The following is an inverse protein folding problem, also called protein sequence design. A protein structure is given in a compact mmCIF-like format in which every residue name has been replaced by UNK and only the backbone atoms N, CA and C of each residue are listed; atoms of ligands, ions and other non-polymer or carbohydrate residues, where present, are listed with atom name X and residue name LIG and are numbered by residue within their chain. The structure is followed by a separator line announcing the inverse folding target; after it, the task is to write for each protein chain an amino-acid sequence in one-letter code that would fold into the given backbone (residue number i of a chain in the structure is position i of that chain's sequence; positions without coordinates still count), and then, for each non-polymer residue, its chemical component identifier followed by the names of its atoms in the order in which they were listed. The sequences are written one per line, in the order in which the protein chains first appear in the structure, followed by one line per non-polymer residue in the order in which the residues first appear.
data_IF_987918853314
#
_entry.id   IF_987918853314
#
_cell.length_a   1.000
_cell.length_b   1.000
_cell.length_c   1.000
_cell.angle_alpha   90.00
_cell.angle_beta   90.00
_cell.angle_gamma   90.00
#
_symmetry.space_group_name_H-M   'P 1'
#
loop_
_entity.id
_entity.type
_entity.pdbx_description
1 polymer ?
#
# COMPACT_ATOMS: atom_id res chain seq x y z
N UNK A 1 3.91 13.58 14.63
CA UNK A 1 4.74 12.45 15.09
C UNK A 1 5.99 12.17 13.73
N UNK A 2 7.50 12.65 13.89
CA UNK A 2 7.83 12.36 12.70
C UNK A 2 8.36 11.22 12.84
N UNK A 3 7.95 10.37 11.98
CA UNK A 3 8.72 8.83 11.77
C UNK A 3 10.04 9.01 11.10
N UNK A 4 11.08 8.82 11.88
CA UNK A 4 12.62 8.62 11.56
C UNK A 4 12.54 7.86 10.72
N UNK A 5 12.11 7.54 9.50
CA UNK A 5 12.25 5.93 9.12
C UNK A 5 14.05 5.81 8.61
N UNK A 6 14.75 7.01 8.79
CA UNK A 6 15.94 6.22 8.66
C UNK A 6 17.23 6.91 9.69
N UNK A 7 17.51 6.03 10.20
CA UNK A 7 18.38 6.57 11.67
C UNK A 7 19.64 6.67 11.28
N UNK A 8 20.64 7.63 11.23
CA UNK A 8 21.94 7.41 10.93
C UNK A 8 22.72 6.26 11.40
N UNK A 9 22.33 5.38 12.20
CA UNK A 9 22.66 4.02 12.37
C UNK A 9 22.45 3.06 11.40
N UNK A 10 21.41 3.07 10.86
CA UNK A 10 21.66 1.73 9.62
C UNK A 10 22.33 2.44 8.09
N UNK A 11 22.54 3.95 7.55
CA UNK A 11 23.12 4.25 5.90
C UNK A 11 24.51 4.43 6.96
N UNK A 12 24.96 4.66 7.93
CA UNK A 12 25.93 6.14 8.04
C UNK A 12 26.00 7.36 8.08
N UNK A 13 26.63 8.10 8.03
CA UNK A 13 26.41 9.65 7.67
C UNK A 13 26.35 9.97 6.29
N UNK A 14 24.82 10.78 5.93
CA UNK A 14 24.68 10.95 4.71
C UNK A 14 25.21 12.40 4.78
N UNK A 15 25.61 12.68 3.21
CA UNK A 15 26.02 13.77 2.55
C UNK A 15 24.71 15.02 2.82
N UNK A 16 25.13 16.23 2.33
CA UNK A 16 24.63 16.71 2.13
C UNK A 16 23.01 16.69 0.96
N UNK A 17 23.46 16.50 -0.24
CA UNK A 17 22.64 16.11 -1.20
C UNK A 17 21.69 14.78 -0.72
N UNK A 18 22.48 13.49 -0.08
CA UNK A 18 21.38 12.82 0.42
C UNK A 18 20.47 13.17 1.30
N UNK A 19 20.72 14.35 2.78
CA UNK A 19 19.76 14.61 3.44
C UNK A 19 18.80 15.58 2.77
N UNK A 20 18.90 16.33 1.53
CA UNK A 20 18.04 17.26 1.21
C UNK A 20 17.18 16.20 -0.14
N UNK A 21 17.80 15.07 -0.77
CA UNK A 21 16.82 13.89 -1.47
C UNK A 21 15.74 13.62 -0.12
N UNK A 22 16.33 13.34 1.05
CA UNK A 22 15.21 12.66 1.97
C UNK A 22 14.47 13.54 2.12
N UNK A 23 14.43 14.95 2.29
CA UNK A 23 13.52 16.07 2.74
C UNK A 23 12.72 16.54 1.94
N UNK A 24 13.32 15.75 0.76
CA UNK A 24 12.21 16.04 -0.80
C UNK A 24 11.14 15.15 -0.78
N UNK A 25 11.86 13.87 -0.22
CA UNK A 25 10.74 12.96 -0.67
C UNK A 25 9.40 12.63 0.63
N UNK A 26 10.43 13.49 1.91
CA UNK A 26 9.47 13.19 3.10
C UNK A 26 8.05 14.45 2.80
N UNK A 27 8.65 15.46 1.96
CA UNK A 27 7.51 16.56 1.98
C UNK A 27 6.60 16.21 0.78
N UNK A 28 7.14 15.33 -0.06
CA UNK A 28 6.68 14.35 -1.37
C UNK A 28 5.81 13.23 -0.41
N UNK A 29 5.88 12.50 0.11
CA UNK A 29 5.20 11.62 0.43
C UNK A 29 3.81 12.41 1.23
N UNK A 30 4.43 13.04 2.64
CA UNK A 30 3.33 14.12 3.28
C UNK A 30 2.21 14.85 2.63
N UNK A 31 2.39 15.57 1.44
CA UNK A 31 1.27 16.04 0.49
C UNK A 31 0.80 15.38 -0.41
N UNK A 32 1.41 14.30 -0.69
CA UNK A 32 0.47 13.46 -1.18
C UNK A 32 -0.45 12.38 -0.18
N UNK A 33 -0.52 12.30 0.84
CA UNK A 33 -0.81 12.04 1.83
C UNK A 33 -2.55 12.89 2.59
N UNK A 34 -2.19 14.43 2.48
CA UNK A 34 -3.01 14.94 2.48
C UNK A 34 -3.74 15.28 1.40
N UNK A 35 -3.57 14.93 0.02
CA UNK A 35 -3.88 14.94 -0.92
C UNK A 35 -4.91 13.93 -1.74
N UNK A 36 -4.19 12.74 -0.88
CA UNK A 36 -5.87 11.89 -0.56
C UNK A 36 -6.43 11.82 0.11
N UNK A 37 -6.15 12.31 1.48
CA UNK A 37 -6.87 12.18 2.77
C UNK A 37 -8.10 13.85 2.33
N UNK A 38 -7.76 14.32 1.69
CA UNK A 38 -8.63 15.55 1.37
C UNK A 38 -9.88 14.68 0.38
N UNK A 39 -9.05 13.99 -1.10
CA UNK A 39 -10.29 13.46 -1.66
C UNK A 39 -11.18 12.45 -0.70
N UNK A 40 -10.59 11.86 -0.10
CA UNK A 40 -11.44 10.76 0.86
C UNK A 40 -12.70 11.63 1.75
N UNK A 41 -12.25 12.45 2.22
CA UNK A 41 -13.66 13.33 2.77
C UNK A 41 -14.54 14.20 1.83
N UNK A 42 -14.05 14.91 0.84
CA UNK A 42 -14.85 15.82 -0.05
C UNK A 42 -15.36 14.72 -0.98
N UNK A 43 -14.70 13.70 -1.70
CA UNK A 43 -15.64 13.06 -2.35
C UNK A 43 -16.30 12.21 -2.10
N UNK A 44 -15.95 11.88 -0.78
CA UNK A 44 -16.56 10.62 0.00
C UNK A 44 -16.14 9.01 -0.61
N UNK A 45 -15.41 9.07 -1.13
CA UNK A 45 -14.93 8.31 -1.94
C UNK A 45 -14.37 6.99 -1.11
N UNK A 46 -14.83 5.54 -2.02
CA UNK A 46 -14.24 4.42 -1.45
C UNK A 46 -12.92 4.05 -2.18
N UNK A 47 -11.80 4.20 -1.16
CA UNK A 47 -10.63 3.83 -2.39
C UNK A 47 -10.54 2.19 -2.45
N UNK A 48 -10.04 1.73 -3.25
CA UNK A 48 -9.64 0.61 -4.00
C UNK A 48 -8.42 0.68 -4.85
N UNK A 49 -7.21 0.05 -4.31
CA UNK A 49 -6.01 -0.06 -4.71
C UNK A 49 -5.69 -1.26 -5.13
N UNK A 50 -5.12 -1.27 -6.27
CA UNK A 50 -4.33 -2.61 -6.68
C UNK A 50 -3.16 -2.54 -6.58
N UNK A 51 -2.64 -3.81 -6.14
CA UNK A 51 -1.09 -4.10 -5.48
C UNK A 51 -0.15 -5.32 -6.07
N UNK A 52 0.82 -4.92 -6.90
CA UNK A 52 1.57 -5.72 -7.64
C UNK A 52 2.65 -6.71 -6.68
N UNK A 53 2.74 -6.03 -5.36
CA UNK A 53 3.75 -6.06 -4.49
C UNK A 53 5.40 -6.07 -4.82
N UNK A 54 5.52 -5.34 -5.84
CA UNK A 54 6.74 -3.95 -6.27
C UNK A 54 6.57 -3.06 -5.45
N UNK A 55 7.89 -2.02 -5.19
CA UNK A 55 8.26 -1.32 -4.47
C UNK A 55 7.15 -0.01 -4.75
N UNK A 56 6.76 0.19 -6.30
CA UNK A 56 6.18 1.16 -6.64
C UNK A 56 4.23 1.09 -5.79
N UNK A 57 3.68 -0.06 -6.31
CA UNK A 57 2.81 -0.10 -5.72
C UNK A 57 2.45 -0.17 -4.09
N UNK A 58 3.60 -0.67 -3.61
CA UNK A 58 3.77 -0.52 -1.78
C UNK A 58 3.90 0.89 -1.52
N UNK A 59 4.31 1.93 -2.04
CA UNK A 59 4.26 3.27 -1.75
C UNK A 59 3.25 3.38 -1.98
N UNK A 60 2.48 3.35 -3.10
CA UNK A 60 1.06 3.57 -3.16
C UNK A 60 0.11 3.45 -2.16
N UNK A 61 -0.24 1.92 -1.89
CA UNK A 61 -0.78 1.35 -0.52
C UNK A 61 -0.50 2.13 0.60
N UNK A 62 0.70 2.28 0.77
CA UNK A 62 1.40 2.74 2.36
C UNK A 62 0.68 4.47 2.54
N UNK A 63 0.79 4.86 1.45
CA UNK A 63 0.29 6.31 1.20
C UNK A 63 -1.29 6.19 1.66
N UNK A 64 -2.13 5.31 0.86
CA UNK A 64 -3.60 5.24 1.27
C UNK A 64 -4.20 5.09 2.57
N UNK A 65 -3.03 4.22 3.25
CA UNK A 65 -3.26 3.40 4.27
C UNK A 65 -3.11 4.37 5.08
N UNK A 66 -2.32 5.38 5.52
CA UNK A 66 -1.67 6.66 6.29
C UNK A 66 -3.01 7.61 6.20
N UNK A 67 -3.20 7.92 4.81
CA UNK A 67 -4.97 8.79 4.58
C UNK A 67 -5.26 8.82 5.83
N UNK A 68 -5.92 7.41 4.92
CA UNK A 68 -7.48 6.45 5.91
C UNK A 68 -7.17 7.16 7.55
N UNK A 69 -5.92 6.23 7.61
CA UNK A 69 -5.82 6.45 9.03
C UNK A 69 -5.51 7.98 9.84
N UNK A 70 -5.20 8.78 9.18
CA UNK A 70 -5.47 10.55 9.67
C UNK A 70 -6.54 10.36 9.71
N UNK A 71 -7.31 10.01 8.16
CA UNK A 71 -8.33 11.07 8.10
C UNK A 71 -9.29 10.17 9.75
N UNK A 72 -9.29 9.22 10.00
CA UNK A 72 -10.35 8.43 11.09
C UNK A 72 -9.61 9.08 12.27
N UNK A 73 -8.44 9.36 12.31
CA UNK A 73 -7.85 10.11 13.71
C UNK A 73 -8.51 11.05 14.05
N UNK A 74 -8.41 12.09 12.89
CA UNK A 74 -9.41 13.46 12.82
C UNK A 74 -10.96 13.31 12.55
N UNK A 75 -11.16 12.29 12.50
CA UNK A 75 -12.72 12.04 13.09
C UNK A 75 -13.94 12.80 11.22
N UNK A 76 -13.03 12.80 10.61
CA UNK A 76 -13.04 13.50 8.99
C UNK A 76 -13.88 12.32 8.18
N UNK A 77 -13.67 11.39 8.77
CA UNK A 77 -14.64 9.84 7.77
C UNK A 77 -15.01 8.93 8.71
N UNK A 78 -15.91 7.79 8.67
CA UNK A 78 -16.11 6.87 9.08
C UNK A 78 -15.12 6.22 9.74
N UNK A 79 -15.15 5.40 10.47
CA UNK A 79 -14.31 4.64 11.16
C UNK A 79 -14.29 2.87 10.11
N UNK A 80 -15.57 2.65 9.96
CA UNK A 80 -16.10 1.83 9.50
C UNK A 80 -15.91 1.64 7.43
N UNK A 81 -15.73 3.53 7.22
CA UNK A 81 -15.91 2.85 5.57
C UNK A 81 -14.53 1.87 5.06
N UNK A 82 -15.22 1.03 4.09
CA UNK A 82 -13.93 0.67 3.99
C UNK A 82 -12.48 1.31 2.63
N UNK A 83 -11.43 0.04 3.15
CA UNK A 83 -10.58 0.40 2.02
C UNK A 83 -10.38 -1.13 1.64
N UNK A 84 -10.26 -0.86 0.29
CA UNK A 84 -10.30 -2.26 -0.88
C UNK A 84 -8.82 -2.31 -1.32
N UNK A 85 -7.99 -3.31 -0.68
CA UNK A 85 -6.50 -3.59 -1.69
C UNK A 85 -7.27 -5.09 -2.48
N UNK A 86 -6.30 -4.90 -3.52
CA UNK A 86 -6.18 -6.65 -4.85
C UNK A 86 -4.61 -6.68 -5.19
N UNK A 87 -4.80 -7.74 -5.35
CA UNK A 87 -3.18 -8.21 -5.85
C UNK A 87 -3.51 -9.65 -6.23
N UNK A 88 -2.95 -10.03 -7.71
CA UNK A 88 -3.55 -10.94 -8.35
C UNK A 88 -2.05 -11.75 -8.90
N UNK A 89 -2.55 -13.24 -8.25
CA UNK A 89 -1.99 -14.14 -8.07
C UNK A 89 -1.94 -15.12 -9.50
N UNK A 90 -0.90 -14.20 -10.80
CA UNK A 90 -1.33 -14.81 -11.59
C UNK A 90 -0.73 -16.42 -12.21
N UNK A 91 -0.59 -17.13 -10.90
CA UNK A 91 -0.44 -18.53 -10.97
C UNK A 91 1.36 -19.01 -12.04
N UNK A 92 1.77 -18.37 -12.10
CA UNK A 92 3.07 -18.33 -13.06
C UNK A 92 4.12 -17.42 -12.18
N UNK A 93 3.92 -17.54 -10.95
CA UNK A 93 5.03 -16.79 -10.41
C UNK A 93 6.23 -18.07 -9.70
N UNK A 94 7.46 -17.26 -9.60
CA UNK A 94 8.45 -18.44 -8.72
C UNK A 94 7.85 -18.44 -7.25
N UNK A 95 8.27 -19.61 -6.62
CA UNK A 95 7.46 -20.28 -5.09
C UNK A 95 8.06 -18.97 -4.19
N UNK A 96 9.15 -18.29 -4.03
CA UNK A 96 9.31 -16.94 -3.24
C UNK A 96 8.45 -16.01 -3.55
N UNK A 97 8.03 -15.79 -4.93
CA UNK A 97 7.40 -14.55 -5.49
C UNK A 97 6.00 -14.99 -5.01
N UNK A 98 5.25 -15.74 -5.14
CA UNK A 98 3.77 -16.53 -4.56
C UNK A 98 3.54 -16.46 -3.27
N UNK A 99 5.50 -16.84 -2.38
CA UNK A 99 5.18 -16.89 -0.66
C UNK A 99 4.64 -15.10 -0.23
N UNK A 100 5.63 -14.22 -0.95
CA UNK A 100 5.74 -12.72 -0.09
C UNK A 100 4.57 -12.20 -0.30
N UNK A 101 3.56 -12.32 -1.64
CA UNK A 101 2.37 -11.31 -1.21
C UNK A 101 1.25 -12.18 -0.14
N UNK A 102 1.19 -13.23 0.08
CA UNK A 102 0.70 -13.96 1.32
C UNK A 102 0.97 -12.81 2.48
N UNK A 103 2.31 -13.27 2.39
CA UNK A 103 3.35 -12.52 3.66
C UNK A 103 3.26 -11.55 4.09
N UNK A 104 3.12 -10.45 3.31
CA UNK A 104 2.58 -9.13 3.00
C UNK A 104 1.14 -8.46 3.31
N UNK A 105 0.01 -9.28 2.92
CA UNK A 105 -1.55 -9.49 2.92
C UNK A 105 -1.68 -9.30 4.55
N UNK A 106 -1.11 -10.64 5.59
CA UNK A 106 -1.26 -10.72 6.86
C UNK A 106 -0.63 -9.45 7.56
N UNK A 107 0.58 -9.12 7.42
CA UNK A 107 1.62 -7.52 8.13
C UNK A 107 0.58 -6.61 7.77
N UNK A 108 -0.52 -6.24 6.85
CA UNK A 108 -0.62 -4.93 6.31
C UNK A 108 -2.19 -5.43 7.06
N UNK A 109 -2.61 -6.24 6.90
CA UNK A 109 -4.18 -6.95 7.83
C UNK A 109 -4.19 -6.64 9.14
N UNK A 110 -2.96 -7.05 9.69
CA UNK A 110 -2.30 -7.02 11.09
C UNK A 110 -2.49 -5.58 11.80
N UNK A 111 -1.99 -4.43 10.86
CA UNK A 111 -1.75 -3.38 10.96
C UNK A 111 -3.06 -2.18 10.94
N UNK A 112 -3.76 -3.24 9.74
CA UNK A 112 -5.25 -2.33 9.43
C UNK A 112 -5.96 -2.42 10.79
N UNK A 113 -6.06 -3.59 11.03
CA UNK A 113 -7.08 -3.88 12.78
C UNK A 113 -6.46 -3.31 13.76
N UNK A 114 -5.00 -3.24 14.49
CA UNK A 114 -4.18 -2.30 14.94
C UNK A 114 -4.93 -1.15 14.75
N UNK A 115 -4.51 -0.39 13.76
CA UNK A 115 -4.98 1.08 13.49
C UNK A 115 -6.78 1.40 13.45
N UNK A 116 -7.59 0.26 13.36
CA UNK A 116 -8.90 0.42 13.35
C UNK A 116 -9.55 0.58 12.06
N UNK A 117 -8.54 0.31 11.11
CA UNK A 117 -9.23 0.62 9.85
C UNK A 117 -9.88 -0.45 8.77
N UNK A 118 -10.86 -0.43 9.08
CA UNK A 118 -11.39 -1.22 7.99
C UNK A 118 -11.43 -1.82 6.73
N UNK A 119 -10.50 -2.46 6.39
CA UNK A 119 -9.73 -2.60 5.19
C UNK A 119 -9.92 -4.51 4.91
N UNK A 120 -10.15 -4.39 3.99
CA UNK A 120 -10.32 -5.89 2.80
C UNK A 120 -9.27 -5.72 2.15
N UNK A 121 -8.50 -6.95 2.07
CA UNK A 121 -7.25 -7.27 1.24
C UNK A 121 -7.79 -8.69 0.22
N UNK A 122 -8.02 -8.38 -1.41
CA UNK A 122 -8.15 -9.21 -1.53
C UNK A 122 -6.86 -10.12 -2.53
N UNK A 123 -6.97 -11.21 -2.63
CA UNK A 123 -6.18 -12.12 -3.59
C UNK A 123 -7.11 -12.59 -4.74
N UNK A 124 -6.91 -11.87 -5.92
CA UNK A 124 -7.60 -12.85 -7.33
C UNK A 124 -6.89 -13.63 -8.05
N UNK A 125 -7.35 -14.60 -8.16
CA UNK A 125 -6.69 -15.54 -9.23
C UNK A 125 -7.29 -15.54 -10.73
N UNK A 126 -7.22 -15.69 -11.35
CA UNK A 126 -7.67 -16.05 -13.31
C UNK A 126 -8.61 -17.19 -13.11
N UNK A 127 -9.61 -16.98 -13.87
CA UNK A 127 -10.03 -18.21 -14.11
C UNK A 127 -9.43 -19.07 -15.03
N UNK A 128 -9.81 -20.19 -15.23
CA UNK A 128 -9.06 -21.41 -15.83
C UNK A 128 -8.85 -21.24 -17.20
N UNK A 129 -9.70 -20.16 -18.33
CA UNK A 129 -9.33 -20.30 -18.95
C UNK A 129 -9.02 -18.56 -19.52
N UNK A 130 -8.42 -18.04 -18.49
CA UNK A 130 -7.32 -16.80 -18.39
C UNK A 130 -5.95 -16.71 -17.61
N UNK A 131 -5.55 -18.47 -17.23
CA UNK A 131 -4.44 -18.17 -16.42
C UNK A 131 -3.18 -18.24 -18.33
N UNK A 132 -2.38 -17.76 -17.96
CA UNK A 132 -1.12 -17.65 -18.65
C UNK A 132 -0.94 -19.13 -19.67
N UNK A 133 -0.83 -20.08 -18.56
CA UNK A 133 -0.70 -21.27 -19.67
C UNK A 133 -1.76 -22.00 -19.98
N UNK A 134 -3.02 -21.84 -20.17
CA UNK A 134 -3.85 -22.22 -20.81
C UNK A 134 -3.52 -21.30 -22.37
N UNK A 135 -3.92 -19.89 -22.11
CA UNK A 135 -3.57 -19.16 -23.06
C UNK A 135 -2.63 -19.03 -24.22
N UNK A 136 -0.96 -19.45 -23.51
CA UNK A 136 0.11 -19.51 -24.27
C UNK A 136 -0.24 -20.91 -24.98
N UNK A 137 -0.58 -22.18 -24.55
CA UNK A 137 -0.22 -23.02 -24.97
C UNK A 137 -1.59 -23.49 -26.09
N UNK A 138 -2.51 -22.70 -26.03
CA UNK A 138 -3.63 -22.87 -27.37
C UNK A 138 -4.87 -23.50 -26.94
N UNK A 139 -5.14 -23.38 -25.15
CA UNK A 139 -6.36 -23.92 -24.78
C UNK A 139 -7.42 -23.00 -25.47
#
# INVERSE_FOLDING_TARGET
MTVNVFTPDTFGVLDDEQIQYQQLLIRTFESTVEEIKTLLVEKKIIAHVPVSQGKDSTVVEIIVIEAYRRAIAEGLIESDRPLILSTVDTLNESIPMKMYPTFAKRRIEAYAKEKGINMYYDMVTPGLNDEYFVKFTGG
#
